data_IF_052248185054
#
_entry.id   IF_052248185054
#
_cell.length_a   1.000
_cell.length_b   1.000
_cell.length_c   1.000
_cell.angle_alpha   90.00
_cell.angle_beta   90.00
_cell.angle_gamma   90.00
#
_symmetry.space_group_name_H-M   'P 1'
#
loop_
_entity.id
_entity.type
_entity.pdbx_description
1 polymer ?
#
# COMPACT_ATOMS: atom_id res chain seq x y z
N UNK A 1 21.72 10.66 12.62
CA UNK A 1 20.36 10.78 12.10
C UNK A 1 19.69 9.63 11.97
N UNK A 2 18.85 9.39 12.88
CA UNK A 2 18.70 8.18 13.56
C UNK A 2 17.36 7.92 12.60
N UNK A 3 17.69 6.94 11.91
CA UNK A 3 16.72 6.19 10.89
C UNK A 3 15.50 5.84 11.55
N UNK A 4 15.66 5.17 12.65
CA UNK A 4 14.98 4.38 13.77
C UNK A 4 13.41 5.11 14.16
N UNK A 5 13.54 6.07 14.06
CA UNK A 5 12.27 6.82 14.74
C UNK A 5 11.57 7.17 13.39
N UNK A 6 11.83 7.59 12.41
CA UNK A 6 11.12 7.34 11.06
C UNK A 6 10.57 6.55 10.75
N UNK A 7 10.96 5.28 10.85
CA UNK A 7 10.83 3.69 10.76
C UNK A 7 9.74 3.68 11.85
N UNK A 8 9.34 3.94 12.80
CA UNK A 8 8.93 3.70 14.04
C UNK A 8 7.83 4.42 13.67
N UNK A 9 7.69 5.80 13.20
CA UNK A 9 6.23 6.33 13.10
C UNK A 9 5.79 6.13 11.79
N UNK A 10 6.72 5.46 10.65
CA UNK A 10 6.01 4.88 9.53
C UNK A 10 4.79 4.00 9.86
N UNK A 11 5.70 2.80 10.76
CA UNK A 11 4.55 1.61 11.20
C UNK A 11 3.37 2.07 11.72
N UNK A 12 3.66 3.10 12.81
CA UNK A 12 2.27 3.51 13.23
C UNK A 12 1.04 4.12 12.85
N UNK A 13 1.82 5.17 11.81
CA UNK A 13 1.17 5.47 10.46
C UNK A 13 0.14 4.59 9.58
N UNK A 14 1.24 2.66 9.01
CA UNK A 14 0.80 2.00 8.74
C UNK A 14 -0.35 1.38 9.58
N UNK A 15 -0.29 0.95 10.88
CA UNK A 15 -1.31 0.29 11.97
C UNK A 15 -2.57 1.17 11.87
N UNK A 16 -2.44 2.30 12.22
CA UNK A 16 -3.45 3.02 11.96
C UNK A 16 -4.22 3.21 10.82
N UNK A 17 -3.61 3.25 9.13
CA UNK A 17 -4.32 3.73 8.35
C UNK A 17 -5.02 1.39 7.97
N UNK A 18 -4.38 0.62 8.74
CA UNK A 18 -5.00 -0.56 8.59
C UNK A 18 -6.13 -0.71 9.64
N UNK A 19 -6.21 0.06 10.70
CA UNK A 19 -7.14 0.19 11.67
C UNK A 19 -8.67 0.61 10.66
N UNK A 20 -8.19 2.02 10.40
CA UNK A 20 -9.18 2.77 9.71
C UNK A 20 -10.03 1.83 8.33
N UNK A 21 -8.69 1.14 7.35
CA UNK A 21 -9.82 0.05 6.78
C UNK A 21 -10.36 -0.66 6.96
N UNK A 22 -10.25 -1.49 8.32
CA UNK A 22 -10.91 -2.55 9.01
C UNK A 22 -12.20 -2.13 9.33
N UNK A 23 -12.72 -1.13 10.18
CA UNK A 23 -13.47 0.04 10.62
C UNK A 23 -14.27 0.32 9.26
N UNK A 24 -13.69 0.13 7.98
CA UNK A 24 -14.90 0.16 7.05
C UNK A 24 -15.10 -1.22 6.62
N UNK A 25 -14.74 -2.03 6.73
CA UNK A 25 -14.98 -3.18 6.31
C UNK A 25 -15.87 -4.40 7.31
N UNK A 26 -16.92 -3.52 8.78
CA UNK A 26 -17.33 -4.32 9.15
C UNK A 26 -18.86 -4.28 8.28
N UNK A 27 -18.83 -5.39 7.49
CA UNK A 27 -20.34 -5.73 6.64
C UNK A 27 -21.56 -5.87 7.44
N UNK A 28 -21.66 -4.82 8.68
CA UNK A 28 -22.65 -4.37 9.20
C UNK A 28 -23.30 -3.40 9.25
N UNK A 29 -22.88 -2.28 8.33
CA UNK A 29 -22.76 -1.33 8.03
C UNK A 29 -23.58 -1.02 6.80
N UNK A 30 -24.46 -2.12 6.33
CA UNK A 30 -25.11 -1.89 4.72
C UNK A 30 -25.48 -0.93 4.58
N UNK A 31 -25.82 -0.08 3.08
CA UNK A 31 -26.13 0.68 2.48
C UNK A 31 -26.04 2.27 2.70
N UNK A 32 -25.09 2.55 2.79
CA UNK A 32 -25.10 4.19 2.32
C UNK A 32 -23.44 4.17 2.09
N UNK A 33 -23.17 4.88 1.03
CA UNK A 33 -22.06 4.93 0.43
C UNK A 33 -20.88 5.66 0.72
N UNK A 34 -20.64 5.84 2.00
CA UNK A 34 -19.35 6.69 2.80
C UNK A 34 -18.24 5.54 2.72
N UNK A 35 -17.86 4.48 2.40
CA UNK A 35 -16.64 3.64 2.57
C UNK A 35 -16.11 4.07 1.55
N UNK A 36 -15.47 4.85 0.77
CA UNK A 36 -14.48 4.94 -0.20
C UNK A 36 -13.82 6.34 -0.06
N UNK A 37 -14.28 7.07 1.02
CA UNK A 37 -13.34 8.36 1.44
C UNK A 37 -13.02 7.85 2.66
N UNK A 38 -12.97 6.75 3.39
CA UNK A 38 -12.28 6.10 4.46
C UNK A 38 -10.91 5.06 4.20
N UNK A 39 -11.11 4.30 2.86
CA UNK A 39 -10.41 3.81 2.43
C UNK A 39 -9.49 4.53 1.42
N UNK A 40 -9.69 5.81 1.02
CA UNK A 40 -8.96 7.01 -0.08
C UNK A 40 -8.33 7.10 1.36
N UNK A 41 -8.58 7.67 2.54
CA UNK A 41 -7.55 8.48 3.28
C UNK A 41 -6.56 6.96 4.17
N UNK A 42 -6.93 6.15 4.55
CA UNK A 42 -5.95 4.99 4.77
C UNK A 42 -5.10 5.08 3.44
N UNK A 43 -5.15 4.77 2.39
CA UNK A 43 -4.52 4.85 1.17
C UNK A 43 -3.19 5.97 1.32
N UNK A 44 -3.55 7.18 1.74
CA UNK A 44 -2.82 8.55 1.62
C UNK A 44 -1.62 8.11 2.75
N UNK A 45 -2.53 7.69 3.85
CA UNK A 45 -0.85 6.90 5.33
C UNK A 45 -0.64 6.51 5.05
N UNK A 46 -0.81 5.37 4.12
CA UNK A 46 0.11 4.13 3.71
C UNK A 46 1.38 4.94 2.89
N UNK A 47 0.36 5.66 1.82
CA UNK A 47 1.72 6.81 0.58
C UNK A 47 2.89 7.68 1.56
N UNK A 48 1.80 7.79 3.23
CA UNK A 48 3.16 8.63 3.98
C UNK A 48 3.83 7.88 4.29
N UNK A 49 3.82 7.07 4.78
CA UNK A 49 4.10 6.09 5.76
C UNK A 49 5.57 4.89 4.66
N UNK A 50 4.92 4.71 3.46
CA UNK A 50 5.90 4.31 2.31
C UNK A 50 7.07 5.32 2.24
N UNK A 51 6.66 6.56 2.05
CA UNK A 51 7.60 7.84 2.26
C UNK A 51 9.29 7.77 2.93
N UNK A 52 8.05 7.82 4.47
CA UNK A 52 8.95 7.79 5.71
C UNK A 52 10.07 6.65 5.81
N UNK A 53 9.55 5.12 5.24
CA UNK A 53 10.29 4.16 5.13
C UNK A 53 11.69 4.37 4.10
N UNK A 54 11.33 4.96 2.48
CA UNK A 54 12.24 5.32 1.98
C UNK A 54 13.01 6.35 2.28
N UNK A 55 12.88 7.06 3.28
CA UNK A 55 13.70 8.06 4.34
C UNK A 55 14.71 7.62 5.11
N UNK A 56 14.04 6.35 5.38
CA UNK A 56 14.71 5.47 6.82
C UNK A 56 15.55 4.68 5.86
N UNK A 57 15.37 4.44 4.74
CA UNK A 57 16.25 3.83 3.96
C UNK A 57 15.95 2.20 4.06
N UNK A 58 14.83 1.92 4.60
CA UNK A 58 14.14 0.75 4.91
C UNK A 58 12.92 0.55 3.45
N UNK A 59 14.03 -0.23 2.56
CA UNK A 59 12.93 -0.42 1.27
C UNK A 59 12.00 -1.48 1.00
N UNK A 60 12.23 -2.44 1.77
CA UNK A 60 11.48 -3.91 2.43
C UNK A 60 10.08 -2.92 2.91
N UNK A 61 10.30 -2.05 3.92
CA UNK A 61 8.98 -1.59 4.83
C UNK A 61 8.46 -0.87 3.72
N UNK A 62 9.10 0.14 3.19
CA UNK A 62 8.38 1.21 1.65
C UNK A 62 7.73 0.31 0.99
N UNK A 63 8.00 -0.67 -0.05
CA UNK A 63 7.67 -1.82 -0.36
C UNK A 63 6.10 -1.99 -0.50
N UNK A 64 6.16 -2.55 1.45
CA UNK A 64 4.99 -3.58 1.83
C UNK A 64 4.17 -2.42 1.90
N UNK A 65 4.35 -1.74 2.65
CA UNK A 65 3.22 -0.06 2.56
C UNK A 65 3.17 0.45 1.09
N UNK A 66 2.92 0.34 0.22
CA UNK A 66 2.99 0.58 -1.06
C UNK A 66 2.24 -0.41 -1.90
N UNK A 67 2.29 -2.04 -1.01
CA UNK A 67 1.50 -2.82 -1.57
C UNK A 67 0.12 -2.56 -1.07
N UNK A 68 0.05 -2.12 0.30
CA UNK A 68 -0.99 -2.31 0.93
C UNK A 68 -2.00 -0.87 0.30
N UNK A 69 -1.14 -0.04 0.13
CA UNK A 69 -2.14 1.29 -0.80
C UNK A 69 -2.13 0.69 -1.65
N UNK A 70 -2.01 0.58 -2.60
CA UNK A 70 -2.16 -0.38 -4.15
C UNK A 70 -3.70 -1.55 -4.01
N UNK A 71 -3.78 -2.41 -3.07
CA UNK A 71 -4.93 -3.10 -2.49
C UNK A 71 -5.75 -2.20 -2.68
N UNK A 72 -5.76 -1.10 -2.09
CA UNK A 72 -6.80 -0.35 -1.54
C UNK A 72 -7.35 0.64 -2.76
N UNK A 73 -6.50 1.19 -3.73
CA UNK A 73 -6.81 1.65 -4.93
C UNK A 73 -7.49 0.95 -5.98
N UNK A 74 -6.99 -0.43 -6.15
CA UNK A 74 -8.03 -1.47 -6.21
C UNK A 74 -9.44 -1.58 -6.19
N UNK A 75 -9.25 -1.36 -4.47
CA UNK A 75 -10.98 -1.64 -4.20
C UNK A 75 -11.88 0.03 -4.57
N UNK A 76 -11.15 1.29 -4.28
CA UNK A 76 -11.29 2.24 -5.37
C UNK A 76 -11.77 2.79 -6.60
N UNK A 77 -10.96 1.63 -6.81
CA UNK A 77 -11.13 1.40 -8.58
C UNK A 77 -10.30 2.73 -9.22
N UNK A 78 -9.28 3.08 -8.72
CA UNK A 78 -8.39 4.01 -8.63
C UNK A 78 -7.42 3.10 -10.07
N UNK A 79 -7.69 2.73 -11.23
CA UNK A 79 -6.36 1.87 -11.70
C UNK A 79 -5.12 2.90 -12.20
N UNK A 80 -5.28 4.23 -12.01
CA UNK A 80 -3.72 4.61 -12.50
C UNK A 80 -3.07 5.03 -10.74
N UNK A 81 -3.77 4.91 -10.01
CA UNK A 81 -3.04 5.42 -8.40
C UNK A 81 -2.25 3.61 -8.22
N UNK A 82 -3.03 2.75 -8.43
CA UNK A 82 -2.37 1.41 -8.40
C UNK A 82 -1.71 0.85 -8.97
N UNK A 83 -1.46 1.39 -10.50
CA UNK A 83 -0.10 0.95 -11.01
C UNK A 83 0.98 1.83 -10.90
N UNK A 84 0.91 3.11 -10.02
CA UNK A 84 2.22 3.83 -9.86
C UNK A 84 2.75 3.00 -8.45
N UNK A 85 1.75 2.76 -7.48
CA UNK A 85 1.73 2.18 -6.60
C UNK A 85 2.79 0.63 -6.25
N UNK A 86 2.10 -0.19 -7.37
CA UNK A 86 3.17 -1.40 -7.59
C UNK A 86 3.92 -1.34 -8.86
N UNK A 87 4.46 -0.20 -9.51
CA UNK A 87 5.45 -0.06 -9.89
C UNK A 87 6.76 0.77 -8.33
N UNK A 88 6.28 1.41 -7.87
CA UNK A 88 6.68 1.99 -6.58
C UNK A 88 7.84 0.96 -5.67
N UNK A 89 6.29 -0.07 -5.54
CA UNK A 89 6.55 -1.67 -4.24
C UNK A 89 7.35 -2.19 -5.00
N UNK A 90 7.76 -2.70 -6.37
CA UNK A 90 8.16 -3.67 -7.48
C UNK A 90 9.74 -2.49 -7.04
N UNK A 91 9.90 -1.09 -7.54
CA UNK A 91 11.52 -0.67 -7.65
C UNK A 91 11.95 -0.51 -6.09
N UNK A 92 11.04 -0.57 -4.84
CA UNK A 92 11.43 -0.61 -3.66
C UNK A 92 12.25 -1.75 -3.33
N UNK A 93 11.51 -2.45 -3.53
CA UNK A 93 11.94 -4.34 -3.30
C UNK A 93 12.94 -5.03 -3.83
N UNK A 94 13.30 -4.55 -5.47
CA UNK A 94 14.62 -4.73 -6.32
C UNK A 94 15.82 -4.37 -5.67
N UNK A 95 15.63 -3.05 -4.92
CA UNK A 95 16.75 -1.80 -3.80
C UNK A 95 17.15 -2.70 -2.46
N UNK A 96 15.79 -3.18 -2.03
CA UNK A 96 16.03 -3.68 -0.70
C UNK A 96 16.76 -5.23 -1.06
N UNK A 97 16.48 -6.27 -1.71
CA UNK A 97 17.26 -7.17 -2.12
C UNK A 97 17.10 -7.38 -3.63
N UNK A 98 18.35 -7.77 -3.90
CA UNK A 98 18.11 -8.28 -5.40
C UNK A 98 18.27 -9.98 -5.10
N UNK A 99 18.50 -10.87 -4.01
CA UNK A 99 18.31 -12.20 -3.98
C UNK A 99 17.32 -12.68 -3.78
N UNK A 100 16.28 -11.82 -2.72
CA UNK A 100 15.19 -12.23 -2.01
C UNK A 100 14.13 -12.38 -1.96
N UNK A 101 13.71 -13.32 -2.01
CA UNK A 101 11.97 -13.64 -2.69
C UNK A 101 11.02 -12.72 -2.70
N UNK A 102 10.80 -13.07 -4.48
CA UNK A 102 8.71 -14.20 -4.48
C UNK A 102 8.10 -13.91 -3.04
N UNK A 103 7.81 -12.56 -3.33
CA UNK A 103 6.29 -12.13 -2.95
C UNK A 103 5.58 -10.85 -3.63
N UNK A 104 5.22 -11.55 -4.75
CA UNK A 104 3.63 -11.74 -4.80
C UNK A 104 3.65 -11.98 -6.05
N UNK A 105 4.14 -12.81 -6.46
CA UNK A 105 3.95 -13.62 -8.02
C UNK A 105 2.36 -14.51 -7.80
N UNK A 106 1.99 -14.74 -6.72
CA UNK A 106 0.42 -14.86 -6.30
C UNK A 106 -0.44 -13.73 -6.45
N UNK A 107 -0.30 -12.35 -6.42
CA UNK A 107 -0.91 -11.50 -6.06
C UNK A 107 -1.24 -10.25 -6.78
N UNK A 108 -0.45 -10.05 -7.37
CA UNK A 108 -0.14 -9.47 -9.16
C UNK A 108 0.85 -9.14 -9.97
N UNK A 109 1.17 -9.25 -10.98
CA UNK A 109 0.50 -8.26 -12.09
C UNK A 109 -0.45 -9.36 -13.21
N UNK A 110 -0.45 -10.23 -12.62
CA UNK A 110 -1.34 -10.89 -14.00
C UNK A 110 -2.66 -10.61 -14.09
N UNK A 111 -2.90 -10.24 -13.17
CA UNK A 111 -4.93 -9.42 -12.65
C UNK A 111 -4.64 -8.14 -13.78
N UNK A 112 -3.84 -6.74 -13.78
CA UNK A 112 -3.80 -6.04 -14.01
C UNK A 112 -3.65 -5.73 -15.21
N UNK A 113 -2.71 -6.87 -16.08
CA UNK A 113 -2.42 -6.92 -17.27
C UNK A 113 -3.88 -7.45 -18.87
N UNK A 114 -4.46 -7.44 -17.35
CA UNK A 114 -6.03 -8.28 -18.10
C UNK A 114 -7.17 -7.38 -18.35
N UNK A 115 -7.07 -6.61 -17.23
CA UNK A 115 -7.87 -5.69 -16.87
C UNK A 115 -8.05 -3.94 -17.19
N UNK A 116 -6.48 -4.01 -17.92
CA UNK A 116 -6.03 -2.72 -18.85
C UNK A 116 -6.02 -3.21 -20.31
N UNK A 117 -6.17 -4.24 -20.96
CA UNK A 117 -6.95 -4.28 -22.28
C UNK A 117 -8.25 -4.23 -22.53
N UNK A 118 -9.12 -2.89 -22.02
CA UNK A 118 -10.40 -2.96 -22.50
C UNK A 118 -9.86 -1.08 -23.29
#
# INVERSE_FOLDING_TARGET
MDNSGKEKEAIQLMADADKKVKSSGSFLGGMFGGGHHKVEEACEMYCRAANMFKMAKNWSGAGNAFCKAARLHMQLQNKHDCATSFIDAGNAYKKSDPNGKIYHRSQTPHQYCRDLRV
#
